data_IF_767960404533
#
_entry.id   IF_767960404533
#
_cell.length_a   1.000
_cell.length_b   1.000
_cell.length_c   1.000
_cell.angle_alpha   90.00
_cell.angle_beta   90.00
_cell.angle_gamma   90.00
#
_symmetry.space_group_name_H-M   'P 1'
#
loop_
_entity.id
_entity.type
_entity.pdbx_description
1 polymer ?
#
# COMPACT_ATOMS: atom_id res chain seq x y z
N UNK A 1 -2.09 0.48 9.57
CA UNK A 1 -3.22 1.81 9.92
C UNK A 1 -3.60 2.89 8.69
N UNK A 2 -2.48 3.04 7.60
CA UNK A 2 -2.64 3.80 6.72
C UNK A 2 -3.47 3.26 5.60
N UNK A 3 -3.46 1.82 5.51
CA UNK A 3 -4.72 1.60 4.27
C UNK A 3 -5.85 1.45 5.12
N UNK A 4 -6.23 1.26 6.05
CA UNK A 4 -7.72 1.61 6.98
C UNK A 4 -8.07 3.35 6.66
N UNK A 5 -6.94 3.97 6.82
CA UNK A 5 -7.30 5.86 7.03
C UNK A 5 -7.82 5.71 5.48
N UNK A 6 -6.99 5.70 4.34
CA UNK A 6 -7.47 5.50 3.91
C UNK A 6 -8.99 5.24 2.95
N UNK A 7 -9.20 3.80 3.22
CA UNK A 7 -10.24 3.24 3.05
C UNK A 7 -11.66 4.23 3.67
N UNK A 8 -11.20 4.55 5.07
CA UNK A 8 -12.38 5.32 5.90
C UNK A 8 -12.44 6.85 5.45
N UNK A 9 -11.55 7.68 4.78
CA UNK A 9 -11.56 8.61 4.21
C UNK A 9 -12.31 8.97 2.92
N UNK A 10 -12.08 7.76 2.07
CA UNK A 10 -12.93 6.97 0.59
C UNK A 10 -14.14 7.53 0.86
N UNK A 11 -14.52 6.44 2.48
CA UNK A 11 -16.25 6.16 2.47
C UNK A 11 -16.67 7.65 3.03
N UNK A 12 -16.37 8.43 3.59
CA UNK A 12 -16.61 10.14 4.05
C UNK A 12 -16.94 10.65 2.87
N UNK A 13 -16.02 10.35 1.67
CA UNK A 13 -16.22 11.08 0.46
C UNK A 13 -17.35 10.69 -0.30
N UNK A 14 -17.79 9.64 -0.12
CA UNK A 14 -18.91 8.76 -0.85
C UNK A 14 -20.27 9.56 -0.28
N UNK A 15 -19.90 9.61 0.72
CA UNK A 15 -21.40 10.02 1.46
C UNK A 15 -21.07 11.54 1.82
N UNK A 16 -20.10 12.38 1.44
CA UNK A 16 -20.45 13.77 1.85
C UNK A 16 -20.88 14.45 0.51
N UNK A 17 -22.12 15.46 0.29
CA UNK A 17 -23.07 16.08 -0.58
C UNK A 17 -22.44 17.09 -1.22
N UNK A 18 -21.15 17.57 -1.06
CA UNK A 18 -20.60 18.61 -1.20
C UNK A 18 -19.79 18.94 -2.55
N UNK A 19 -19.83 18.33 -3.58
CA UNK A 19 -19.20 17.97 -5.02
C UNK A 19 -20.52 18.20 -5.88
N UNK A 20 -20.62 19.45 -6.78
CA UNK A 20 -21.07 19.58 -8.46
C UNK A 20 -21.23 18.08 -9.44
N UNK A 21 -22.35 17.67 -9.15
CA UNK A 21 -22.22 16.50 -10.22
C UNK A 21 -23.00 15.34 -8.94
N UNK A 22 -22.57 15.11 -8.04
CA UNK A 22 -23.40 13.69 -7.68
C UNK A 22 -24.92 13.86 -7.46
N UNK A 23 -25.36 15.31 -8.04
CA UNK A 23 -27.40 15.14 -7.99
C UNK A 23 -27.86 13.93 -8.93
N UNK A 24 -27.14 14.10 -9.86
CA UNK A 24 -27.12 13.03 -10.94
C UNK A 24 -27.38 11.76 -10.06
N UNK A 25 -26.27 11.18 -9.50
CA UNK A 25 -26.31 9.80 -8.51
C UNK A 25 -27.17 9.93 -7.43
N UNK A 26 -27.67 10.41 -6.88
CA UNK A 26 -28.69 10.48 -5.96
C UNK A 26 -30.10 10.73 -6.64
N UNK A 27 -30.42 11.51 -7.46
CA UNK A 27 -31.80 11.14 -8.20
C UNK A 27 -31.50 9.82 -8.52
N UNK A 28 -30.54 8.79 -9.46
CA UNK A 28 -30.39 7.57 -9.57
C UNK A 28 -30.41 6.36 -8.81
N UNK A 29 -30.26 6.91 -7.21
CA UNK A 29 -30.31 6.08 -6.19
C UNK A 29 -31.48 5.81 -5.10
N UNK A 30 -32.06 7.17 -5.55
CA UNK A 30 -33.71 7.11 -5.44
C UNK A 30 -34.36 6.09 -5.86
N UNK A 31 -34.43 6.50 -7.49
CA UNK A 31 -34.70 6.03 -8.61
C UNK A 31 -35.02 3.97 -8.38
N UNK A 32 -32.79 3.46 -7.70
CA UNK A 32 -33.01 2.49 -7.79
C UNK A 32 -33.30 1.93 -6.57
N UNK A 33 -33.64 2.57 -5.34
CA UNK A 33 -34.31 2.01 -3.81
C UNK A 33 -35.51 2.22 -3.80
N UNK A 34 -36.03 3.37 -4.06
CA UNK A 34 -37.07 4.04 -3.28
C UNK A 34 -38.33 4.49 -4.20
N UNK A 35 -38.12 4.53 -5.31
CA UNK A 35 -39.32 4.56 -6.54
C UNK A 35 -40.20 3.62 -6.34
N UNK A 36 -39.60 2.12 -6.48
CA UNK A 36 -40.84 1.10 -6.27
C UNK A 36 -41.83 1.45 -4.87
N UNK A 37 -41.15 1.80 -4.12
CA UNK A 37 -42.34 1.73 -2.93
C UNK A 37 -43.09 3.03 -2.92
N UNK A 38 -42.77 4.06 -3.41
CA UNK A 38 -43.47 5.38 -3.92
C UNK A 38 -44.70 5.03 -5.42
N UNK A 39 -44.30 3.99 -6.04
CA UNK A 39 -45.26 3.48 -6.84
C UNK A 39 -45.96 2.54 -6.48
N UNK A 40 -46.45 1.79 -4.89
CA UNK A 40 -47.06 0.83 -4.42
C UNK A 40 -46.75 -0.08 -4.47
N UNK A 41 -45.70 -0.24 -5.30
CA UNK A 41 -44.90 -1.74 -5.44
C UNK A 41 -44.67 -2.42 -3.48
N UNK A 42 -44.38 -4.04 -4.11
CA UNK A 42 -44.34 -4.38 -2.22
C UNK A 42 -42.88 -4.44 -2.06
N UNK A 43 -42.32 -4.60 -0.73
CA UNK A 43 -40.93 -4.50 -0.12
C UNK A 43 -40.26 -5.60 -0.89
N UNK A 44 -40.57 -6.83 -1.63
CA UNK A 44 -40.54 -7.91 -2.11
C UNK A 44 -39.37 -7.72 -3.20
N UNK A 45 -39.97 -6.45 -4.21
CA UNK A 45 -39.44 -6.33 -4.75
C UNK A 45 -37.80 -5.64 -5.05
N UNK A 46 -36.98 -6.41 -5.80
CA UNK A 46 -35.20 -5.55 -5.75
C UNK A 46 -35.21 -5.38 -6.79
N UNK A 47 -34.27 -4.13 -7.16
CA UNK A 47 -33.91 -3.90 -8.15
C UNK A 47 -33.25 -5.15 -9.39
N UNK A 48 -33.28 -4.79 -10.25
CA UNK A 48 -32.84 -6.04 -11.09
C UNK A 48 -30.97 -5.97 -11.33
N UNK A 49 -30.66 -6.72 -11.49
CA UNK A 49 -29.09 -6.63 -11.38
C UNK A 49 -27.95 -5.79 -12.20
N UNK A 50 -28.77 -5.68 -13.70
CA UNK A 50 -28.26 -4.80 -14.42
C UNK A 50 -28.41 -3.70 -14.29
N UNK A 51 -29.36 -2.72 -13.52
CA UNK A 51 -29.92 -1.89 -13.27
C UNK A 51 -28.93 -1.52 -12.03
N UNK A 52 -29.37 -2.51 -11.21
CA UNK A 52 -28.01 -1.48 -10.16
C UNK A 52 -26.67 -1.95 -10.33
N UNK A 53 -26.32 -2.56 -11.35
CA UNK A 53 -24.74 -2.42 -11.88
C UNK A 53 -24.66 -0.90 -12.76
N UNK A 54 -25.26 -0.34 -13.91
CA UNK A 54 -25.45 0.68 -14.53
C UNK A 54 -25.69 1.81 -13.39
N UNK A 55 -26.44 1.63 -12.47
CA UNK A 55 -26.34 2.95 -11.54
C UNK A 55 -25.28 3.17 -10.45
N UNK A 56 -24.99 2.10 -9.95
CA UNK A 56 -23.75 1.85 -8.66
C UNK A 56 -22.46 2.38 -9.81
N UNK A 57 -22.13 1.91 -10.82
CA UNK A 57 -20.89 1.79 -11.70
C UNK A 57 -20.56 3.66 -11.95
N UNK A 58 -21.99 4.11 -12.08
CA UNK A 58 -22.41 5.66 -12.67
C UNK A 58 -21.76 6.27 -11.82
N UNK A 59 -22.64 6.07 -10.71
CA UNK A 59 -22.20 7.25 -9.02
C UNK A 59 -20.71 6.71 -8.92
N UNK A 60 -19.71 5.59 -8.62
CA UNK A 60 -18.80 5.50 -7.87
C UNK A 60 -17.45 6.09 -9.44
N UNK A 61 -18.09 6.38 -10.34
CA UNK A 61 -17.34 6.71 -11.44
C UNK A 61 -17.06 8.14 -11.23
N UNK A 62 -18.40 8.94 -11.30
CA UNK A 62 -18.80 10.45 -10.75
C UNK A 62 -17.86 11.09 -9.55
N UNK A 63 -18.08 9.75 -8.72
CA UNK A 63 -17.04 9.81 -7.50
C UNK A 63 -15.27 10.58 -7.35
N UNK A 64 -15.33 9.40 -8.89
CA UNK A 64 -13.83 9.16 -8.96
C UNK A 64 -12.99 8.24 -8.44
N UNK A 65 -13.70 6.93 -7.37
CA UNK A 65 -13.50 6.24 -6.67
C UNK A 65 -12.67 5.20 -7.50
N UNK A 66 -13.20 4.94 -9.02
CA UNK A 66 -11.85 3.92 -9.53
C UNK A 66 -11.32 4.39 -9.69
N UNK A 67 -10.52 5.68 -10.37
CA UNK A 67 -9.24 5.92 -9.96
C UNK A 67 -8.00 5.69 -8.98
N UNK A 68 -8.64 5.33 -7.43
CA UNK A 68 -7.65 4.40 -6.30
C UNK A 68 -7.34 3.07 -6.98
N UNK A 69 -8.03 2.62 -7.63
CA UNK A 69 -8.19 1.19 -7.69
C UNK A 69 -6.76 0.45 -8.24
N UNK A 70 -6.05 1.00 -9.07
CA UNK A 70 -4.54 1.10 -9.59
C UNK A 70 -3.75 1.59 -8.23
N UNK A 71 -3.43 2.55 -7.41
CA UNK A 71 -2.77 2.67 -6.61
C UNK A 71 -2.89 1.63 -5.64
N UNK A 72 -3.83 1.38 -5.05
CA UNK A 72 -4.20 0.39 -4.20
C UNK A 72 -3.73 -0.67 -4.33
N UNK A 73 -4.26 -1.50 -5.40
CA UNK A 73 -3.94 -2.83 -6.08
C UNK A 73 -2.26 -2.86 -5.88
N UNK A 74 -1.61 -2.04 -6.31
CA UNK A 74 0.14 -1.94 -6.49
C UNK A 74 0.11 -1.99 -4.98
N UNK A 75 -0.32 -1.04 -3.79
CA UNK A 75 0.19 -0.47 -2.67
C UNK A 75 -0.13 -1.95 -1.78
N UNK A 76 -1.16 -2.89 -2.23
CA UNK A 76 -1.48 -3.92 -1.61
C UNK A 76 -0.09 -4.85 -1.90
N UNK A 77 0.19 -5.21 -3.05
CA UNK A 77 0.68 -5.91 -3.74
C UNK A 77 2.20 -5.86 -3.76
N UNK A 78 3.19 -4.85 -3.16
CA UNK A 78 4.44 -4.42 -2.53
C UNK A 78 4.26 -5.02 -1.05
N UNK A 79 2.80 -4.54 -0.66
CA UNK A 79 2.54 -4.65 0.88
C UNK A 79 2.90 -6.23 1.72
N UNK A 80 1.89 -7.17 0.25
CA UNK A 80 1.80 -8.89 0.39
C UNK A 80 3.49 -8.99 0.19
N UNK A 81 4.47 -8.16 -0.62
CA UNK A 81 5.47 -8.52 -0.98
C UNK A 81 6.54 -8.44 0.00
N UNK A 82 6.23 -7.55 0.94
CA UNK A 82 7.01 -7.29 2.28
C UNK A 82 6.28 -8.33 3.54
N UNK A 83 5.25 -8.45 3.25
CA UNK A 83 5.00 -9.35 4.46
C UNK A 83 5.47 -10.72 4.37
N UNK A 84 5.54 -11.36 3.51
CA UNK A 84 5.39 -12.52 2.36
C UNK A 84 7.40 -12.39 3.39
N UNK A 85 7.99 -11.68 2.82
CA UNK A 85 9.44 -11.82 2.69
C UNK A 85 10.05 -11.53 4.53
N UNK A 86 9.61 -10.80 4.75
CA UNK A 86 9.55 -10.84 6.50
C UNK A 86 9.40 -11.64 7.24
N UNK A 87 8.31 -12.46 6.68
CA UNK A 87 8.16 -13.93 7.53
C UNK A 87 9.29 -15.18 7.49
N UNK A 88 9.83 -14.99 6.48
CA UNK A 88 11.08 -16.18 5.92
C UNK A 88 11.96 -16.20 6.81
N UNK A 89 12.95 -17.50 6.57
CA UNK A 89 13.79 -17.62 7.90
C UNK A 89 14.79 -16.49 7.85
N UNK A 90 15.19 -16.10 6.95
CA UNK A 90 16.00 -14.86 6.99
C UNK A 90 15.41 -13.31 7.27
N UNK A 91 14.26 -13.33 7.85
CA UNK A 91 12.94 -12.21 7.83
C UNK A 91 13.62 -11.82 9.56
N UNK A 92 12.87 -10.69 10.20
CA UNK A 92 13.27 -9.75 11.24
C UNK A 92 13.44 -10.74 12.30
N UNK A 93 12.37 -12.04 12.56
CA UNK A 93 12.23 -12.41 13.55
C UNK A 93 13.73 -13.18 13.55
N UNK A 94 13.99 -13.95 12.37
CA UNK A 94 15.04 -14.89 12.32
C UNK A 94 16.40 -14.35 12.82
N UNK A 95 16.86 -12.80 12.28
CA UNK A 95 17.91 -12.26 12.68
C UNK A 95 17.86 -12.24 14.00
N UNK A 96 16.90 -11.52 14.30
CA UNK A 96 16.55 -11.43 16.07
C UNK A 96 16.74 -12.34 16.96
N UNK A 97 16.48 -13.33 16.87
CA UNK A 97 16.36 -15.10 17.55
C UNK A 97 18.22 -15.19 17.09
N UNK A 98 18.87 -15.08 16.02
CA UNK A 98 20.16 -14.97 16.00
C UNK A 98 21.14 -14.30 16.24
N UNK A 99 20.21 -12.93 17.08
CA UNK A 99 21.60 -11.84 17.47
C UNK A 99 22.03 -11.99 18.93
N UNK A 100 21.58 -13.28 19.82
CA UNK A 100 22.11 -13.74 21.22
C UNK A 100 23.36 -14.33 20.74
N UNK A 101 23.68 -15.33 19.55
CA UNK A 101 24.34 -15.84 19.28
C UNK A 101 25.41 -15.31 19.02
N UNK A 102 25.19 -14.32 17.86
CA UNK A 102 26.19 -13.55 17.41
C UNK A 102 27.01 -12.61 18.89
N UNK A 103 26.31 -12.12 19.79
CA UNK A 103 26.87 -11.21 20.78
C UNK A 103 27.73 -12.49 21.33
N UNK A 104 27.45 -13.94 21.52
CA UNK A 104 28.41 -15.06 22.35
C UNK A 104 29.43 -15.08 21.26
N UNK A 105 29.54 -14.84 20.00
CA UNK A 105 30.36 -15.41 19.35
C UNK A 105 31.38 -14.26 19.14
N UNK A 106 30.71 -12.94 19.44
CA UNK A 106 31.60 -11.74 19.42
C UNK A 106 32.46 -11.87 21.34
N UNK A 107 31.76 -11.98 21.39
CA UNK A 107 32.36 -11.74 23.18
C UNK A 107 33.28 -13.27 22.67
N UNK A 108 33.37 -14.23 22.35
CA UNK A 108 34.35 -14.75 22.34
C UNK A 108 35.56 -15.13 21.44
N UNK A 109 35.44 -14.48 20.60
CA UNK A 109 36.27 -13.58 19.29
C UNK A 109 37.33 -12.89 20.48
N UNK A 110 36.68 -11.84 20.75
CA UNK A 110 37.39 -10.57 21.71
C UNK A 110 37.93 -11.60 22.92
N UNK A 111 37.47 -12.26 23.43
CA UNK A 111 38.11 -13.35 24.85
C UNK A 111 39.46 -13.92 24.30
N UNK A 112 39.57 -14.55 22.86
CA UNK A 112 40.47 -15.08 22.57
C UNK A 112 41.42 -14.21 21.55
N UNK A 113 40.89 -13.45 21.20
CA UNK A 113 41.84 -12.67 20.29
C UNK A 113 42.61 -10.90 21.26
N UNK A 114 42.13 -11.27 22.11
CA UNK A 114 42.28 -9.93 23.36
C UNK A 114 43.78 -9.80 23.15
N UNK A 115 44.49 -10.56 24.07
CA UNK A 115 46.30 -10.25 24.01
C UNK A 115 46.40 -9.95 22.57
N UNK A 116 46.37 -10.51 21.35
CA UNK A 116 46.17 -9.96 20.10
C UNK A 116 45.99 -8.34 19.41
N UNK A 117 45.08 -8.34 19.67
CA UNK A 117 44.25 -6.72 19.84
C UNK A 117 45.20 -5.46 20.67
N UNK A 118 45.42 -6.33 21.71
CA UNK A 118 45.87 -5.52 22.35
C UNK A 118 47.62 -5.11 22.39
N UNK A 119 47.87 -6.26 21.90
CA UNK A 119 49.06 -5.87 21.28
C UNK A 119 49.66 -5.12 20.26
N UNK A 120 48.60 -5.40 19.22
CA UNK A 120 48.44 -4.24 18.07
C UNK A 120 48.26 -3.02 18.27
N UNK A 121 46.94 -2.59 19.31
CA UNK A 121 46.82 -1.48 19.46
C UNK A 121 47.85 -0.40 20.45
N UNK A 122 48.36 -1.43 21.14
CA UNK A 122 49.69 -0.85 21.84
C UNK A 122 51.39 -0.16 20.95
N UNK A 123 51.05 -0.99 19.80
CA UNK A 123 52.27 -0.71 18.83
C UNK A 123 51.99 0.17 18.20
N UNK A 124 50.12 0.73 17.98
CA UNK A 124 49.86 1.81 17.23
C UNK A 124 49.42 3.58 18.02
N UNK A 125 48.99 2.82 19.55
CA UNK A 125 48.36 3.97 19.64
C UNK A 125 49.06 4.41 21.07
N UNK A 126 50.15 3.38 21.64
CA UNK A 126 51.16 3.89 22.45
C UNK A 126 50.51 2.71 23.71
N UNK A 127 51.46 2.61 24.47
CA UNK A 127 50.99 2.19 25.89
C UNK A 127 50.10 2.51 26.89
N UNK A 128 49.10 2.31 26.95
CA UNK A 128 48.20 2.89 28.68
C UNK A 128 48.62 3.28 29.36
N UNK A 129 48.80 4.39 29.80
CA UNK A 129 49.10 5.09 30.97
C UNK A 129 47.62 5.11 31.99
N UNK A 130 47.78 4.29 32.89
CA UNK A 130 46.90 4.15 34.07
C UNK A 130 46.94 5.25 35.09
N UNK A 131 45.64 6.14 34.80
CA UNK A 131 45.72 7.57 35.27
C UNK A 131 45.62 6.95 37.36
N UNK A 132 46.93 7.05 37.90
CA UNK A 132 46.74 6.04 39.40
C UNK A 132 45.89 7.54 40.45
N UNK A 133 44.47 7.69 40.75
CA UNK A 133 44.27 8.62 40.59
C UNK A 133 42.15 8.22 41.53
N UNK A 134 42.06 7.67 42.17
CA UNK A 134 41.58 7.53 43.69
C UNK A 134 41.59 5.86 44.10
N UNK A 135 42.64 5.84 44.82
CA UNK A 135 42.89 5.29 46.37
C UNK A 135 42.88 5.91 47.29
N UNK A 136 41.41 5.83 48.14
CA UNK A 136 41.95 6.92 49.63
C UNK A 136 43.21 6.15 50.41
N UNK A 137 44.10 6.34 50.86
CA UNK A 137 45.05 5.67 51.78
C UNK A 137 44.59 4.86 52.65
N UNK A 138 44.65 3.63 52.79
CA UNK A 138 45.08 2.85 53.92
C UNK A 138 46.37 2.56 53.98
N UNK A 139 47.45 2.30 54.98
CA UNK A 139 48.51 1.96 55.31
C UNK A 139 49.08 0.52 54.95
N UNK A 140 50.24 0.14 53.85
CA UNK A 140 50.61 -1.56 53.95
C UNK A 140 50.98 -2.06 55.05
N UNK A 141 50.13 -2.56 56.15
CA UNK A 141 50.12 -3.32 57.15
C UNK A 141 51.43 -4.78 56.54
N UNK A 142 52.39 -5.41 56.50
CA UNK A 142 53.19 -5.90 56.20
C UNK A 142 52.89 -7.33 56.81
N UNK A 143 52.39 -8.21 56.89
CA UNK A 143 52.75 -9.58 57.04
C UNK A 143 52.14 -10.77 55.91
N UNK A 144 53.10 -12.12 55.94
CA UNK A 144 52.62 -13.23 55.33
C UNK A 144 53.06 -12.89 53.35
N UNK A 145 54.20 -13.31 52.99
CA UNK A 145 54.15 -14.40 51.42
C UNK A 145 53.12 -15.73 51.47
N UNK A 146 52.89 -15.43 50.42
CA UNK A 146 52.53 -16.94 49.78
C UNK A 146 52.75 -17.01 48.40
N UNK A 147 53.21 -17.94 47.82
CA UNK A 147 52.84 -17.77 45.86
C UNK A 147 51.68 -18.67 45.61
N UNK A 148 51.72 -18.46 44.65
CA UNK A 148 50.32 -18.59 43.70
C UNK A 148 49.09 -18.26 44.25
N UNK A 149 48.48 -17.18 43.56
CA UNK A 149 47.28 -16.45 42.58
C UNK A 149 46.99 -15.70 42.07
N UNK A 150 47.00 -17.06 40.71
CA UNK A 150 46.50 -16.34 39.65
C UNK A 150 45.11 -15.91 39.71
N UNK A 151 45.27 -14.46 39.18
CA UNK A 151 43.66 -13.70 38.95
C UNK A 151 42.87 -14.52 38.32
N UNK A 152 42.11 -16.13 38.20
CA UNK A 152 40.81 -16.05 37.54
C UNK A 152 40.16 -15.08 37.96
N UNK A 153 40.18 -14.25 35.94
CA UNK A 153 38.66 -13.38 36.12
C UNK A 153 37.58 -14.94 35.66
N UNK A 154 36.45 -14.59 36.37
CA UNK A 154 35.69 -15.22 36.35
C UNK A 154 35.38 -16.07 34.92
N UNK A 155 35.68 -16.68 34.17
CA UNK A 155 35.21 -16.91 32.99
C UNK A 155 34.08 -17.40 32.80
N UNK A 156 33.71 -16.29 32.09
CA UNK A 156 32.15 -16.38 31.61
C UNK A 156 31.69 -17.74 30.73
N UNK A 157 31.36 -18.42 31.24
CA UNK A 157 31.08 -19.82 31.14
C UNK A 157 30.00 -20.01 30.06
N UNK A 158 29.95 -19.93 28.69
CA UNK A 158 28.94 -19.94 27.39
C UNK A 158 28.29 -21.31 28.21
N UNK A 159 27.81 -21.99 28.72
CA UNK A 159 27.55 -23.38 29.19
C UNK A 159 25.79 -23.30 29.57
N UNK A 160 25.19 -22.27 29.33
CA UNK A 160 23.97 -21.83 29.59
C UNK A 160 22.88 -21.81 28.26
N UNK A 161 23.84 -21.08 27.42
CA UNK A 161 23.13 -20.83 25.86
C UNK A 161 22.52 -22.17 25.57
N UNK A 162 23.35 -23.48 25.19
CA UNK A 162 23.19 -24.84 24.54
C UNK A 162 22.49 -25.98 24.69
N UNK A 163 20.51 -25.22 25.25
CA UNK A 163 19.65 -26.22 25.46
C UNK A 163 18.93 -25.62 24.10
N UNK A 164 18.95 -26.73 23.10
CA UNK A 164 18.34 -26.65 22.29
C UNK A 164 17.11 -25.83 21.67
N UNK A 165 17.03 -24.64 21.18
CA UNK A 165 16.24 -24.15 20.40
C UNK A 165 15.99 -24.29 19.37
N UNK A 166 15.79 -25.70 19.09
CA UNK A 166 15.20 -25.98 17.68
C UNK A 166 13.79 -26.23 17.57
N UNK A 167 13.11 -25.56 18.46
CA UNK A 167 11.66 -25.07 18.66
C UNK A 167 11.04 -24.61 17.43
N UNK A 168 10.20 -25.35 16.86
CA UNK A 168 9.62 -25.15 15.28
C UNK A 168 9.41 -24.23 14.76
N UNK A 169 9.85 -23.83 13.81
CA UNK A 169 9.36 -22.06 13.23
C UNK A 169 7.95 -22.14 12.82
N UNK A 170 6.87 -22.96 13.44
CA UNK A 170 5.62 -22.85 12.87
C UNK A 170 4.81 -21.84 13.80
N UNK A 171 5.55 -21.35 15.24
CA UNK A 171 4.37 -20.93 16.89
C UNK A 171 4.94 -19.75 16.47
N UNK A 172 5.70 -18.59 15.86
CA UNK A 172 6.10 -17.63 16.41
C UNK A 172 4.65 -16.63 16.48
N UNK A 173 4.54 -15.67 17.71
CA UNK A 173 2.91 -14.91 17.56
C UNK A 173 3.58 -13.85 16.12
N UNK A 174 5.06 -13.36 15.50
CA UNK A 174 4.61 -12.34 14.57
C UNK A 174 4.24 -13.18 13.06
N UNK A 175 4.66 -14.29 13.08
CA UNK A 175 4.77 -15.06 11.77
C UNK A 175 2.91 -15.81 11.72
N UNK A 176 2.24 -15.85 13.14
CA UNK A 176 0.99 -16.01 12.85
C UNK A 176 0.24 -14.50 12.30
N UNK A 177 0.63 -13.40 13.16
CA UNK A 177 -0.24 -12.71 12.83
C UNK A 177 0.10 -12.04 11.09
N UNK A 178 1.13 -12.01 11.06
CA UNK A 178 1.46 -11.75 9.66
C UNK A 178 0.85 -12.91 8.48
N UNK A 179 0.32 -14.21 8.92
CA UNK A 179 0.11 -14.61 8.00
C UNK A 179 -1.94 -14.65 7.82
N UNK A 180 -2.18 -14.08 9.66
CA UNK A 180 -3.58 -13.67 9.55
C UNK A 180 -4.12 -12.72 8.25
N UNK A 181 -2.77 -12.05 8.24
CA UNK A 181 -3.18 -10.24 7.38
C UNK A 181 -2.90 -10.81 6.09
N UNK A 182 -2.27 -11.82 5.37
CA UNK A 182 -2.47 -12.61 3.91
C UNK A 182 -3.83 -13.08 3.91
N UNK A 183 -3.68 -13.86 4.87
CA UNK A 183 -5.56 -14.28 4.85
C UNK A 183 -6.68 -13.41 4.90
N UNK A 184 -6.57 -12.69 5.30
CA UNK A 184 -7.95 -11.45 5.66
C UNK A 184 -7.97 -10.26 4.48
N UNK A 185 -6.50 -10.23 3.52
CA UNK A 185 -6.51 -9.60 2.32
C UNK A 185 -7.14 -9.99 1.22
N UNK A 186 -6.95 -11.86 1.48
CA UNK A 186 -7.59 -12.67 0.46
C UNK A 186 -8.83 -12.89 0.96
N UNK A 187 -9.62 -13.03 1.71
CA UNK A 187 -10.40 -13.07 2.49
C UNK A 187 -11.83 -11.88 2.12
N UNK A 188 -11.11 -10.79 2.64
CA UNK A 188 -12.12 -9.64 2.17
C UNK A 188 -12.25 -8.91 0.87
N UNK A 189 -11.39 -9.86 -0.23
CA UNK A 189 -11.42 -9.10 -1.66
C UNK A 189 -10.86 -8.01 -1.17
N UNK A 190 -9.65 -7.30 -0.09
CA UNK A 190 -9.27 -6.58 -0.95
C UNK A 190 -8.67 -5.93 -1.92
N UNK A 191 -7.67 -7.00 -3.01
CA UNK A 191 -8.06 -6.80 -3.92
C UNK A 191 -8.65 -6.63 -5.35
N UNK A 192 -8.97 -5.58 -5.57
CA UNK A 192 -9.78 -5.13 -6.76
C UNK A 192 -11.29 -4.33 -6.00
N UNK A 193 -11.15 -4.16 -4.86
CA UNK A 193 -12.08 -4.01 -4.14
C UNK A 193 -12.68 -2.38 -4.59
N UNK A 194 -11.68 -1.36 -5.68
CA UNK A 194 -12.70 -0.33 -5.91
C UNK A 194 -13.28 -0.56 -7.36
N UNK A 195 -12.35 -1.66 -7.95
CA UNK A 195 -13.03 -2.01 -9.51
C UNK A 195 -14.45 -2.82 -9.39
N UNK A 196 -14.66 -3.68 -8.15
CA UNK A 196 -15.75 -4.51 -7.86
C UNK A 196 -16.71 -3.97 -6.81
N UNK A 197 -16.60 -2.72 -6.28
CA UNK A 197 -17.39 -2.25 -5.06
C UNK A 197 -18.78 -2.44 -5.42
N UNK A 198 -19.47 -2.05 -7.09
CA UNK A 198 -20.74 -2.11 -7.72
C UNK A 198 -21.09 -3.42 -7.48
N UNK A 199 -20.21 -4.09 -8.23
CA UNK A 199 -20.29 -5.68 -8.62
C UNK A 199 -20.45 -6.77 -6.89
N UNK A 200 -20.37 -6.31 -6.09
CA UNK A 200 -20.21 -6.85 -4.87
C UNK A 200 -21.80 -6.28 -3.90
N UNK A 201 -21.71 -5.07 -4.18
CA UNK A 201 -23.30 -4.27 -3.50
C UNK A 201 -24.15 -5.33 -4.84
N UNK A 202 -24.59 -5.37 -5.97
CA UNK A 202 -25.04 -5.20 -6.73
C UNK A 202 -25.67 -7.37 -7.31
N UNK A 203 -24.34 -8.08 -5.91
CA UNK A 203 -24.49 -9.33 -5.69
C UNK A 203 -25.25 -9.77 -4.47
N UNK A 204 -25.65 -8.51 -3.56
CA UNK A 204 -26.27 -8.89 -2.51
C UNK A 204 -27.41 -9.30 -2.66
N UNK A 205 -28.51 -10.37 -2.15
CA UNK A 205 -29.86 -10.44 -2.68
C UNK A 205 -30.34 -9.67 -2.01
N UNK A 206 -29.82 -9.18 -0.73
CA UNK A 206 -30.55 -8.43 0.39
C UNK A 206 -30.91 -6.98 -0.21
N UNK A 207 -29.49 -6.78 -1.34
CA UNK A 207 -29.99 -5.50 -2.18
C UNK A 207 -30.46 -5.36 -3.57
N UNK A 208 -30.51 -6.05 -4.09
CA UNK A 208 -31.01 -6.21 -5.73
C UNK A 208 -30.84 -7.95 -5.61
N UNK A 209 -31.50 -8.30 -6.98
CA UNK A 209 -31.84 -9.19 -7.96
C UNK A 209 -30.36 -9.92 -7.65
N UNK A 210 -29.97 -11.29 -7.96
CA UNK A 210 -29.30 -11.98 -8.32
C UNK A 210 -28.70 -12.03 -10.18
N UNK A 211 -29.66 -11.77 -10.44
CA UNK A 211 -29.92 -12.12 -12.06
C UNK A 211 -31.20 -10.74 -12.61
N UNK A 212 -31.07 -10.46 -13.79
CA UNK A 212 -32.12 -9.79 -14.84
C UNK A 212 -33.58 -10.92 -14.73
N UNK A 213 -34.26 -10.82 -14.10
CA UNK A 213 -35.65 -11.75 -14.62
C UNK A 213 -36.93 -11.23 -14.52
N UNK A 214 -38.03 -11.37 -15.07
CA UNK A 214 -39.51 -10.64 -15.04
C UNK A 214 -39.60 -10.28 -14.25
N UNK A 215 -39.16 -10.21 -12.69
CA UNK A 215 -40.21 -9.99 -11.47
C UNK A 215 -39.51 -8.57 -10.82
N UNK A 216 -38.18 -8.58 -11.18
CA UNK A 216 -37.15 -7.14 -10.49
C UNK A 216 -37.60 -5.87 -10.98
N UNK A 217 -37.09 -5.18 -10.41
CA UNK A 217 -37.29 -3.40 -10.82
C UNK A 217 -36.31 -3.18 -11.57
N UNK A 218 -36.34 -2.28 -13.05
CA UNK A 218 -35.65 -1.95 -14.01
C UNK A 218 -35.52 -0.24 -13.64
N UNK A 219 -35.37 -0.09 -13.37
CA UNK A 219 -36.54 1.64 -12.65
C UNK A 219 -37.27 2.53 -13.44
N UNK A 220 -38.38 1.85 -14.04
CA UNK A 220 -39.66 2.32 -14.31
C UNK A 220 -41.01 1.82 -14.39
N UNK A 221 -40.55 0.01 -14.01
CA UNK A 221 -41.58 -1.08 -14.00
C UNK A 221 -40.65 -2.37 -13.28
N UNK A 222 -41.81 -3.01 -12.96
CA UNK A 222 -41.34 -4.45 -12.46
C UNK A 222 -41.22 -4.98 -13.95
N UNK A 223 -40.18 -6.37 -14.49
CA UNK A 223 -39.80 -6.57 -15.56
C UNK A 223 -38.27 -6.68 -15.99
N UNK A 224 -37.99 -7.52 -16.67
CA UNK A 224 -36.01 -7.39 -17.36
C UNK A 224 -35.60 -6.41 -17.71
N UNK A 225 -34.43 -5.78 -17.39
CA UNK A 225 -34.07 -5.27 -17.37
C UNK A 225 -32.86 -5.61 -18.70
N UNK A 226 -33.14 -4.52 -20.02
CA UNK A 226 -32.82 -5.41 -21.49
C UNK A 226 -31.94 -3.82 -21.80
N UNK A 227 -31.34 -2.95 -21.51
CA UNK A 227 -30.13 -1.90 -21.30
C UNK A 227 -28.59 -2.53 -21.19
N UNK A 228 -28.12 -2.22 -22.27
CA UNK A 228 -26.49 -2.76 -22.07
C UNK A 228 -25.41 -2.53 -20.80
N UNK A 229 -25.10 -3.19 -20.11
CA UNK A 229 -24.14 -3.33 -19.45
C UNK A 229 -23.01 -2.25 -19.47
N UNK A 230 -22.63 -1.02 -18.85
CA UNK A 230 -21.36 0.18 -18.69
C UNK A 230 -20.29 -0.60 -17.64
N UNK A 231 -19.16 -0.85 -18.24
CA UNK A 231 -17.85 -1.03 -17.24
C UNK A 231 -17.82 0.67 -16.65
N UNK A 232 -17.15 0.03 -15.41
CA UNK A 232 -16.38 1.14 -14.97
C UNK A 232 -15.59 2.13 -15.85
N UNK A 233 -15.28 3.27 -15.39
CA UNK A 233 -14.62 4.14 -15.70
C UNK A 233 -15.16 5.38 -16.64
N UNK A 234 -14.37 6.65 -16.55
CA UNK A 234 -15.18 8.17 -17.17
C UNK A 234 -15.27 7.20 -18.90
N UNK A 235 -14.41 7.42 -19.83
CA UNK A 235 -14.71 6.75 -21.42
C UNK A 235 -15.88 6.03 -21.56
N UNK A 236 -16.08 4.76 -21.00
CA UNK A 236 -16.99 4.35 -20.89
C UNK A 236 -18.86 4.43 -20.27
N UNK A 237 -18.34 5.35 -18.80
CA UNK A 237 -19.53 6.26 -18.14
C UNK A 237 -20.34 7.16 -18.94
N UNK A 238 -19.65 8.35 -19.88
CA UNK A 238 -20.25 8.73 -20.89
C UNK A 238 -21.54 8.15 -21.68
N UNK A 239 -21.46 6.96 -21.76
CA UNK A 239 -22.80 6.60 -22.29
C UNK A 239 -23.67 5.68 -21.43
N UNK A 240 -23.49 5.55 -20.31
CA UNK A 240 -24.59 4.87 -18.86
C UNK A 240 -26.22 5.25 -19.62
N UNK A 241 -27.05 4.68 -19.69
CA UNK A 241 -28.11 4.60 -19.89
C UNK A 241 -29.30 5.29 -18.53
N UNK A 242 -28.77 5.44 -17.31
CA UNK A 242 -29.32 5.57 -16.20
C UNK A 242 -28.20 6.86 -15.12
N UNK A 243 -27.35 7.37 -15.64
CA UNK A 243 -26.76 8.89 -15.13
C UNK A 243 -26.29 9.34 -16.68
N UNK A 244 -26.58 10.07 -16.49
CA UNK A 244 -25.87 11.60 -17.27
C UNK A 244 -24.89 12.17 -16.85
N UNK A 245 -23.74 11.33 -17.49
CA UNK A 245 -22.21 12.31 -17.24
C UNK A 245 -22.42 13.08 -17.30
N UNK A 246 -21.40 14.12 -15.63
CA UNK A 246 -21.57 15.61 -16.21
C UNK A 246 -19.43 15.52 -15.56
N UNK A 247 -19.26 16.37 -16.55
CA UNK A 247 -17.41 16.76 -16.10
C UNK A 247 -17.29 17.58 -14.75
N UNK A 248 -17.34 17.26 -13.66
CA UNK A 248 -16.79 17.71 -12.71
C UNK A 248 -15.74 17.75 -12.56
N UNK A 249 -15.20 18.30 -11.87
CA UNK A 249 -13.43 18.57 -11.57
C UNK A 249 -13.87 16.93 -10.28
N UNK A 250 -12.67 16.44 -9.93
CA UNK A 250 -12.62 15.02 -9.28
C UNK A 250 -12.62 16.16 -7.95
N UNK A 251 -12.60 15.47 -6.74
CA UNK A 251 -12.30 16.47 -5.43
C UNK A 251 -11.23 16.28 -4.91
N UNK A 252 -10.22 17.07 -4.67
CA UNK A 252 -9.19 17.02 -4.94
C UNK A 252 -8.49 16.17 -3.84
N UNK A 253 -9.11 15.54 -2.53
CA UNK A 253 -8.88 14.66 -1.53
C UNK A 253 -8.63 13.16 -2.60
N UNK A 254 -9.55 13.05 -3.48
CA UNK A 254 -9.08 11.15 -4.18
C UNK A 254 -7.90 11.48 -5.15
N UNK A 255 -7.61 12.56 -5.58
CA UNK A 255 -6.09 12.93 -6.03
C UNK A 255 -4.84 12.71 -4.66
N UNK A 256 -5.31 13.15 -3.32
CA UNK A 256 -4.05 13.35 -2.39
C UNK A 256 -4.35 11.87 -1.86
N UNK A 257 -5.65 10.77 -1.58
CA UNK A 257 -5.44 9.66 -1.73
C UNK A 257 -4.71 9.02 -2.38
N UNK A 258 -4.66 8.70 -3.73
CA UNK A 258 -3.98 8.53 -5.04
C UNK A 258 -2.38 8.45 -4.69
N UNK A 259 -2.06 9.74 -4.40
CA UNK A 259 -0.74 10.27 -3.99
C UNK A 259 -0.03 9.57 -3.19
N UNK A 260 -0.71 9.56 -1.75
CA UNK A 260 -1.07 9.04 -0.73
C UNK A 260 -0.35 7.38 -0.88
N UNK A 261 -1.20 7.12 -1.46
CA UNK A 261 -1.22 4.97 -1.93
C UNK A 261 0.59 5.35 -2.74
N UNK A 262 0.26 5.97 -3.51
CA UNK A 262 1.83 5.96 -4.32
C UNK A 262 3.11 6.30 -3.28
N UNK A 263 2.90 6.87 -2.60
CA UNK A 263 4.18 7.20 -1.69
C UNK A 263 4.33 6.22 -0.78
N UNK A 264 3.25 5.67 0.15
CA UNK A 264 3.55 4.51 0.55
C UNK A 264 4.28 3.25 -0.16
N UNK A 265 3.44 2.96 -1.51
CA UNK A 265 4.45 2.13 -2.45
C UNK A 265 5.12 2.23 -2.44
N UNK A 266 5.59 3.47 -2.50
CA UNK A 266 7.48 3.69 -2.56
C UNK A 266 8.40 3.62 -1.53
N UNK A 267 7.63 4.27 -0.47
CA UNK A 267 7.99 3.50 1.01
C UNK A 267 8.30 1.67 0.92
N UNK A 268 7.76 1.24 0.78
CA UNK A 268 7.24 0.04 1.39
C UNK A 268 8.61 -0.69 -0.10
N UNK A 269 9.05 -0.35 -1.09
CA UNK A 269 9.45 -0.44 -2.22
C UNK A 269 11.03 -0.68 -2.06
N UNK A 270 11.07 0.69 -1.38
CA UNK A 270 12.68 1.41 -0.91
C UNK A 270 12.97 -0.06 0.56
N UNK A 271 12.28 -0.67 1.40
CA UNK A 271 12.64 -1.73 2.46
C UNK A 271 13.13 -2.64 1.82
N UNK A 272 12.29 -2.86 0.42
CA UNK A 272 11.77 -4.57 -0.16
C UNK A 272 13.53 -4.60 -1.13
N UNK A 273 14.14 -3.07 -1.35
CA UNK A 273 15.23 -2.91 -2.46
C UNK A 273 16.65 -3.22 -1.34
N UNK A 274 16.42 -2.43 0.08
CA UNK A 274 17.61 -2.54 0.63
C UNK A 274 17.95 -3.77 1.70
N UNK A 275 16.80 -4.22 1.37
CA UNK A 275 17.07 -5.90 2.24
C UNK A 275 17.84 -6.69 1.06
N UNK A 276 17.53 -6.89 -0.21
CA UNK A 276 18.12 -7.22 -2.11
C UNK A 276 19.36 -7.07 -1.80
N UNK A 277 19.93 -5.20 -1.78
CA UNK A 277 21.35 -4.89 -1.62
C UNK A 277 21.91 -5.84 -0.20
N UNK A 278 21.57 -5.21 0.76
CA UNK A 278 22.08 -6.19 2.20
C UNK A 278 22.36 -7.74 2.21
N UNK A 279 21.54 -8.43 1.38
CA UNK A 279 21.83 -10.13 1.81
C UNK A 279 22.43 -10.18 0.35
N UNK A 280 22.88 -9.34 -1.28
CA UNK A 280 23.76 -9.40 -1.85
C UNK A 280 24.86 -9.09 -1.64
N UNK A 281 25.28 -7.90 0.06
CA UNK A 281 26.76 -7.99 -0.04
C UNK A 281 27.31 -8.66 1.25
N UNK A 282 25.63 -9.78 1.93
CA UNK A 282 26.31 -10.48 2.69
C UNK A 282 26.77 -11.56 2.33
N UNK A 283 26.54 -11.97 0.81
CA UNK A 283 27.02 -13.20 0.19
C UNK A 283 28.53 -12.91 -0.57
N UNK A 284 28.93 -11.72 -1.18
CA UNK A 284 30.06 -11.38 -1.22
C UNK A 284 31.21 -11.45 -0.18
N UNK A 285 30.72 -11.60 1.22
CA UNK A 285 31.53 -11.02 2.05
C UNK A 285 32.14 -12.57 3.02
N UNK A 286 31.64 -13.55 1.94
CA UNK A 286 31.94 -14.54 2.16
C UNK A 286 33.88 -15.16 1.40
N UNK A 287 34.36 -14.62 0.43
CA UNK A 287 35.40 -15.10 0.08
C UNK A 287 36.36 -13.84 0.04
N UNK A 288 37.61 -13.42 0.65
CA UNK A 288 38.49 -13.14 0.85
C UNK A 288 39.86 -13.70 0.41
N UNK A 289 39.57 -14.11 -0.68
CA UNK A 289 40.84 -15.45 -1.55
C UNK A 289 41.94 -14.12 -2.03
N UNK A 290 42.84 -14.03 -1.16
CA UNK A 290 44.19 -13.24 -1.49
C UNK A 290 44.51 -13.96 -3.02
N UNK A 291 44.81 -13.07 -3.78
CA UNK A 291 44.76 -13.80 -5.51
C UNK A 291 45.29 -12.74 -6.30
N UNK A 292 46.70 -12.12 -6.20
CA UNK A 292 47.46 -11.39 -7.07
C UNK A 292 47.71 -12.23 -8.14
N UNK A 293 47.83 -11.78 -9.29
CA UNK A 293 48.34 -11.95 -10.81
C UNK A 293 48.05 -11.61 -11.76
N UNK A 294 48.08 -10.56 -12.38
CA UNK A 294 48.74 -10.73 -14.33
C UNK A 294 47.97 -10.90 -15.14
N UNK A 295 47.74 -9.82 -15.97
CA UNK A 295 47.12 -9.52 -17.83
C UNK A 295 48.28 -10.22 -18.05
N UNK A 296 46.89 -10.71 -19.56
CA UNK A 296 47.75 -11.66 -20.50
C UNK A 296 46.92 -10.65 -21.90
N UNK A 297 47.76 -9.53 -22.53
CA UNK A 297 47.82 -9.68 -24.41
C UNK A 297 47.77 -10.92 -24.36
N UNK A 298 47.69 -11.39 -25.64
CA UNK A 298 48.19 -10.95 -27.10
C UNK A 298 47.01 -11.48 -28.27
N UNK A 299 46.17 -10.64 -29.05
CA UNK A 299 46.78 -11.09 -30.85
C UNK A 299 45.93 -12.01 -30.96
N UNK A 300 45.74 -11.74 -32.55
CA UNK A 300 45.31 -12.91 -33.52
C UNK A 300 45.27 -14.25 -33.73
N UNK A 301 44.68 -14.76 -34.40
CA UNK A 301 44.97 -15.73 -35.40
C UNK A 301 44.17 -16.20 -36.10
N UNK A 302 43.53 -15.84 -37.50
CA UNK A 302 42.76 -16.54 -38.67
C UNK A 302 42.52 -18.10 -38.38
N UNK A 303 41.36 -18.71 -38.38
CA UNK A 303 41.00 -19.76 -39.20
C UNK A 303 39.21 -20.05 -39.16
N UNK A 304 38.84 -20.57 -40.20
CA UNK A 304 39.39 -20.98 -41.31
C UNK A 304 37.88 -22.24 -42.27
N UNK A 305 37.23 -21.92 -41.97
CA UNK A 305 36.22 -23.00 -42.97
C UNK A 305 35.00 -22.46 -43.44
N UNK A 306 35.04 -22.76 -44.55
CA UNK A 306 33.34 -22.54 -45.34
C UNK A 306 32.58 -23.44 -45.26
N UNK A 307 31.28 -23.08 -45.73
CA UNK A 307 30.58 -23.78 -46.95
C UNK A 307 29.42 -22.77 -46.63
N UNK A 308 28.95 -21.81 -47.34
CA UNK A 308 28.16 -21.33 -48.58
C UNK A 308 26.63 -22.04 -48.93
N UNK A 309 25.65 -21.59 -49.28
CA UNK A 309 25.25 -20.42 -49.44
C UNK A 309 24.08 -19.63 -48.98
N UNK A 310 23.07 -18.81 -49.01
CA UNK A 310 23.36 -18.04 -50.14
C UNK A 310 22.65 -16.40 -49.55
N UNK A 311 22.47 -15.58 -50.18
CA UNK A 311 21.25 -14.22 -50.83
C UNK A 311 19.71 -14.57 -50.04
N UNK A 312 19.48 -13.34 -49.67
CA UNK A 312 19.68 -12.05 -50.35
C UNK A 312 19.32 -10.69 -49.27
N UNK A 313 19.42 -10.11 -50.49
CA UNK A 313 19.28 -8.13 -49.24
C UNK A 313 19.32 -7.25 -50.23
N UNK A 314 18.52 -6.15 -49.51
CA UNK A 314 18.92 -4.76 -50.38
C UNK A 314 18.61 -3.68 -49.50
N UNK A 315 18.61 -1.98 -49.14
CA UNK A 315 18.64 -1.23 -48.46
C UNK A 315 18.60 -0.04 -49.05
N UNK A 316 18.26 0.93 -48.27
CA UNK A 316 18.33 2.51 -48.56
C UNK A 316 17.77 3.58 -49.51
N UNK A 317 17.40 4.90 -48.86
CA UNK A 317 16.91 5.43 -50.01
C UNK A 317 16.00 6.74 -49.26
N UNK A 318 16.30 7.60 -49.25
CA UNK A 318 15.14 8.93 -48.54
C UNK A 318 14.90 9.29 -50.00
N UNK A 319 14.07 10.12 -50.10
CA UNK A 319 13.31 11.39 -51.46
C UNK A 319 12.57 12.13 -50.93
N UNK A 320 12.47 13.96 -50.80
CA UNK A 320 11.72 14.51 -50.56
C UNK A 320 10.28 14.82 -51.29
N UNK A 321 9.07 15.54 -51.40
CA UNK A 321 8.84 16.86 -51.85
C UNK A 321 7.49 17.42 -51.87
N UNK A 322 7.06 18.14 -50.76
CA UNK A 322 6.80 19.70 -50.66
C UNK A 322 5.23 19.68 -51.23
N UNK A 323 4.65 20.44 -50.68
CA UNK A 323 3.86 21.96 -51.17
C UNK A 323 2.91 22.62 -49.96
N UNK A 324 2.65 23.24 -50.20
CA UNK A 324 2.92 25.49 -49.30
C UNK A 324 1.57 25.13 -48.86
N UNK A 325 1.97 25.92 -47.42
CA UNK A 325 1.13 27.19 -47.26
C UNK A 325 1.29 28.10 -46.00
N UNK A 326 1.41 29.33 -45.81
CA UNK A 326 1.38 29.77 -44.52
C UNK A 326 0.49 30.33 -43.87
N UNK A 327 0.66 31.06 -42.68
CA UNK A 327 -0.15 32.40 -42.48
C UNK A 327 -0.22 32.15 -40.44
N UNK A 328 0.18 33.31 -40.28
CA UNK A 328 0.68 33.61 -38.57
C UNK A 328 -0.22 35.19 -38.48
N UNK A 329 -0.77 35.06 -37.22
CA UNK A 329 -0.80 35.98 -36.25
C UNK A 329 -0.81 35.30 -34.98
N UNK A 330 -0.83 35.87 -33.48
CA UNK A 330 -0.06 37.08 -33.10
C UNK A 330 -0.81 37.31 -31.71
N UNK A 331 -0.50 37.54 -30.84
CA UNK A 331 -0.51 38.24 -29.75
C UNK A 331 -1.47 39.18 -28.86
N UNK A 332 -2.40 38.74 -28.36
CA UNK A 332 -3.12 40.10 -27.15
C UNK A 332 -3.51 39.66 -26.37
N UNK A 333 -3.68 39.87 -24.92
CA UNK A 333 -4.43 40.16 -23.65
C UNK A 333 -5.00 41.21 -23.88
N UNK A 334 -6.42 41.88 -23.42
CA UNK A 334 -5.78 42.29 -22.18
C UNK A 334 -7.10 42.01 -21.22
N UNK A 335 -8.07 42.57 -19.63
CA UNK A 335 -8.57 42.06 -18.66
C UNK A 335 -9.28 43.54 -18.71
N UNK A 336 -9.70 43.62 -17.75
CA UNK A 336 -11.30 42.37 -17.35
C UNK A 336 -12.56 44.02 -16.73
N UNK A 337 -13.73 43.40 -16.98
CA UNK A 337 -15.39 43.77 -16.60
C UNK A 337 -15.73 43.55 -15.85
N UNK A 338 -16.19 44.09 -14.98
CA UNK A 338 -16.90 44.09 -13.98
C UNK A 338 -18.42 44.06 -14.60
N UNK A 339 -19.50 43.58 -13.81
CA UNK A 339 -20.62 44.14 -13.61
C UNK A 339 -21.70 43.13 -12.81
N UNK A 340 -22.23 43.77 -11.82
CA UNK A 340 -23.35 43.49 -10.63
C UNK A 340 -25.02 43.26 -11.07
N UNK A 341 -24.82 41.90 -11.02
CA UNK A 341 -26.66 42.06 -10.69
C UNK A 341 -26.98 40.47 -9.97
N UNK A 342 -27.32 41.11 -8.83
CA UNK A 342 -28.26 40.30 -7.50
C UNK A 342 -29.43 39.98 -8.53
N UNK A 343 -30.40 38.94 -7.77
CA UNK A 343 -31.12 38.95 -7.15
C UNK A 343 -31.57 38.08 -6.22
N UNK A 344 -32.36 38.48 -4.77
CA UNK A 344 -33.05 38.18 -3.80
C UNK A 344 -33.12 35.90 -3.84
N UNK A 345 -32.83 35.89 -2.32
CA UNK A 345 -32.95 35.13 -1.47
C UNK A 345 -33.92 35.35 -0.93
N UNK A 346 -35.04 34.26 -0.51
CA UNK A 346 -35.90 34.42 0.25
C UNK A 346 -35.95 32.98 1.09
N UNK A 347 -35.74 33.55 2.61
CA UNK A 347 -34.66 32.82 3.96
C UNK A 347 -36.48 32.81 4.15
N UNK A 348 -37.05 31.21 4.75
CA UNK A 348 -38.22 31.45 5.79
C UNK A 348 -37.42 30.70 7.16
N UNK A 349 -37.88 31.73 7.77
CA UNK A 349 -37.41 31.05 9.61
C UNK A 349 -38.42 30.50 10.24
N UNK A 350 -38.50 29.13 10.50
CA UNK A 350 -39.06 28.67 11.44
C UNK A 350 -38.73 28.88 13.08
N UNK A 351 -39.93 29.37 13.96
CA UNK A 351 -39.43 29.72 15.27
C UNK A 351 -39.32 28.70 16.18
N UNK A 352 -38.57 29.03 17.34
CA UNK A 352 -38.52 27.75 18.02
C UNK A 352 -39.18 27.18 19.13
N UNK A 353 -40.39 26.81 19.00
CA UNK A 353 -41.72 26.03 19.93
C UNK A 353 -41.19 25.11 19.10
N UNK A 354 -41.12 24.65 18.30
CA UNK A 354 -41.21 23.11 17.59
C UNK A 354 -40.07 22.56 17.66
N UNK A 355 -38.87 22.81 18.57
CA UNK A 355 -37.69 22.05 18.81
C UNK A 355 -37.76 21.17 20.20
N UNK A 356 -38.44 21.82 20.55
CA UNK A 356 -39.19 21.05 22.27
C UNK A 356 -39.62 20.08 22.25
N UNK A 357 -40.55 19.41 21.34
CA UNK A 357 -41.74 18.41 21.42
C UNK A 357 -40.70 17.13 21.03
N UNK A 358 -39.83 17.43 20.06
CA UNK A 358 -39.05 16.19 19.49
C UNK A 358 -38.24 15.61 20.03
N UNK A 359 -37.38 16.77 21.16
CA UNK A 359 -36.12 16.02 21.93
C UNK A 359 -37.02 15.35 23.08
N UNK A 360 -38.02 15.29 23.72
CA UNK A 360 -38.95 14.88 24.72
C UNK A 360 -39.38 13.62 23.93
N UNK A 361 -39.85 13.48 22.78
CA UNK A 361 -40.17 11.94 22.13
C UNK A 361 -38.99 10.78 22.16
N UNK A 362 -37.92 11.95 21.98
CA UNK A 362 -36.42 10.50 21.78
C UNK A 362 -35.91 10.16 23.06
N UNK A 363 -36.26 10.25 24.25
CA UNK A 363 -35.96 9.82 25.59
C UNK A 363 -36.79 8.46 26.14
N UNK A 364 -37.30 8.31 26.11
CA UNK A 364 -38.13 6.97 26.14
C UNK A 364 -37.80 5.85 26.13
N UNK A 365 -37.15 5.26 26.81
CA UNK A 365 -36.04 3.77 26.14
C UNK A 365 -37.56 2.77 26.28
N UNK A 366 -37.53 2.29 25.01
CA UNK A 366 -38.40 1.19 24.87
C UNK A 366 -37.87 -0.32 25.31
N UNK A 367 -38.45 -0.88 26.96
CA UNK A 367 -38.52 -1.38 27.42
C UNK A 367 -38.52 -2.96 26.63
N UNK A 368 -38.40 -4.06 26.78
CA UNK A 368 -37.86 -5.51 26.17
C UNK A 368 -39.55 -5.95 26.45
N UNK A 369 -40.19 -6.65 25.09
CA UNK A 369 -41.21 -7.49 24.91
C UNK A 369 -41.00 -8.65 24.70
N UNK A 370 -41.38 -9.90 24.93
CA UNK A 370 -40.66 -11.44 25.20
C UNK A 370 -41.05 -12.23 23.70
#
# INVERSE_FOLDING_TARGET
LLGADILNTTDQLMVSTSSSGLDNCYEALLRLHYCPRCQGLPVSIKPCNGYCLNVMRGCLTQQRAHELDLPWNNFLSETERLVRQTREHSGVEGVLRTLTNRISDAIMYASINGPLIEKKVKKLCGGAKLVAGSATSRQPDQRLAGPDASVELPGVTVSSVARGYRERYSDSPLGSQLQLFLDAVTSTHARGFYANLADSLCSDESFAETRDTADCWNGLRVGEYTKTLVRPGVDAQKYNPELTWTESEPDPKIGQLSDKLRHMRQVVLSQLSQTNQLMSESFVRGEEGSGSGHSPHWESDDDGSRDTWNEEGSGSGNGDLEETSEVVPGVKQPSPKNTNSNPASHAVTLSAPCLLTVILLLSLPLARWH
#
